data_IF_818154241353
#
_entry.id   IF_818154241353
#
_cell.length_a   1.000
_cell.length_b   1.000
_cell.length_c   1.000
_cell.angle_alpha   90.00
_cell.angle_beta   90.00
_cell.angle_gamma   90.00
#
_symmetry.space_group_name_H-M   'P 1'
#
loop_
_entity.id
_entity.type
_entity.pdbx_description
1 polymer ?
#
# COMPACT_ATOMS: atom_id res chain seq x y z
N UNK A 1 21.82 8.88 6.08
CA UNK A 1 20.47 9.10 5.37
C UNK A 1 20.27 8.64 4.00
N UNK A 2 19.69 7.29 4.82
CA UNK A 2 18.70 6.51 3.68
C UNK A 2 17.44 7.32 2.89
N UNK A 3 18.23 7.53 1.29
CA UNK A 3 16.89 7.84 0.57
C UNK A 3 16.13 6.97 -0.01
N UNK A 4 14.86 7.32 0.38
CA UNK A 4 13.78 6.69 0.29
C UNK A 4 13.21 6.51 -1.10
N UNK A 5 13.00 5.29 -1.36
CA UNK A 5 12.85 4.81 -2.99
C UNK A 5 11.51 5.54 -3.24
N UNK A 6 10.83 5.84 -2.19
CA UNK A 6 9.17 5.95 -2.99
C UNK A 6 9.20 7.37 -3.29
N UNK A 7 10.85 8.31 -2.60
CA UNK A 7 10.85 9.71 -3.27
C UNK A 7 11.47 9.91 -4.40
N UNK A 8 11.57 8.33 -5.05
CA UNK A 8 12.22 8.46 -6.51
C UNK A 8 11.08 8.10 -7.47
N UNK A 9 9.83 8.00 -6.65
CA UNK A 9 8.61 7.91 -7.68
C UNK A 9 8.51 6.32 -7.74
N UNK A 10 8.96 5.47 -7.43
CA UNK A 10 8.54 4.19 -7.20
C UNK A 10 7.53 3.18 -6.88
N UNK A 11 6.96 2.62 -7.67
CA UNK A 11 5.32 1.98 -7.10
C UNK A 11 5.58 1.37 -5.75
N UNK A 12 4.61 1.64 -5.20
CA UNK A 12 4.54 1.12 -3.47
C UNK A 12 4.61 -0.87 -3.75
N UNK A 13 4.18 -1.06 -5.09
CA UNK A 13 3.69 -2.44 -4.76
C UNK A 13 4.90 -3.30 -5.02
N UNK A 14 5.78 -2.62 -5.92
CA UNK A 14 7.20 -2.88 -6.30
C UNK A 14 8.20 -2.69 -4.99
N UNK A 15 7.82 -1.84 -4.11
CA UNK A 15 8.93 -1.87 -3.39
C UNK A 15 8.45 -2.94 -1.82
N UNK A 16 7.12 -2.97 -1.71
CA UNK A 16 6.83 -4.25 -1.03
C UNK A 16 8.08 -5.09 -1.18
N UNK A 17 7.45 -5.63 -2.48
CA UNK A 17 8.25 -6.73 -3.00
C UNK A 17 9.73 -7.39 -2.71
N UNK A 18 10.60 -5.56 -3.13
CA UNK A 18 11.43 -5.48 -2.83
C UNK A 18 12.06 -5.25 -1.22
N UNK A 19 11.41 -4.73 -0.49
CA UNK A 19 12.09 -4.50 0.80
C UNK A 19 11.64 -5.90 1.43
N UNK A 20 10.96 -7.21 0.66
CA UNK A 20 10.71 -8.35 1.23
C UNK A 20 11.50 -9.21 0.41
N UNK A 21 11.97 -8.98 -0.18
CA UNK A 21 13.41 -9.86 -0.82
C UNK A 21 12.59 -10.74 -1.46
N UNK A 22 11.50 -10.56 -2.64
CA UNK A 22 10.67 -11.22 -3.33
C UNK A 22 9.99 -11.02 -5.22
N UNK A 23 10.68 -11.58 -5.49
CA UNK A 23 10.40 -10.69 -6.87
C UNK A 23 8.69 -11.17 -7.18
N UNK A 24 8.01 -9.68 -7.82
CA UNK A 24 6.99 -9.47 -8.36
C UNK A 24 6.78 -10.07 -9.18
N UNK A 25 5.15 -10.68 -8.94
CA UNK A 25 4.21 -12.05 -10.01
C UNK A 25 3.13 -11.12 -10.21
N UNK A 26 3.19 -11.04 -11.58
CA UNK A 26 1.84 -10.70 -12.10
C UNK A 26 1.18 -12.16 -12.37
N UNK A 27 -0.03 -12.97 -11.56
CA UNK A 27 -0.76 -13.62 -11.71
C UNK A 27 -1.81 -13.93 -13.20
N UNK A 28 -1.93 -14.40 -14.13
CA UNK A 28 -3.34 -13.95 -14.92
C UNK A 28 -4.14 -14.73 -15.01
N UNK A 29 -4.19 -15.78 -14.03
CA UNK A 29 -5.10 -16.99 -14.06
C UNK A 29 -5.38 -17.32 -12.72
N UNK A 30 -5.36 -16.14 -11.70
CA UNK A 30 -5.73 -16.48 -10.26
C UNK A 30 -7.26 -16.77 -10.25
N UNK A 31 -8.65 -17.48 -9.96
CA UNK A 31 -9.90 -16.97 -9.37
C UNK A 31 -10.10 -17.09 -8.01
N UNK A 32 -10.94 -16.20 -7.83
CA UNK A 32 -11.49 -15.85 -5.80
C UNK A 32 -11.86 -16.81 -5.88
N UNK A 33 -12.72 -17.76 -6.28
CA UNK A 33 -13.30 -18.71 -5.75
C UNK A 33 -12.78 -20.20 -5.63
N UNK A 34 -11.74 -19.95 -6.82
CA UNK A 34 -10.62 -21.49 -6.32
C UNK A 34 -8.88 -20.96 -6.24
N UNK A 35 -8.49 -19.90 -5.12
CA UNK A 35 -7.24 -20.11 -4.53
C UNK A 35 -6.61 -20.81 -3.64
N UNK A 36 -5.18 -21.12 -4.64
CA UNK A 36 -4.16 -22.44 -4.30
C UNK A 36 -3.92 -22.11 -2.56
N UNK A 37 -3.87 -22.94 -1.73
CA UNK A 37 -3.40 -23.25 -0.61
C UNK A 37 -2.09 -21.94 -0.54
N UNK A 38 -1.12 -21.69 -1.45
CA UNK A 38 0.26 -21.60 -1.71
C UNK A 38 0.57 -20.67 -2.59
N UNK A 39 1.76 -20.31 -2.55
CA UNK A 39 2.34 -19.96 -3.73
C UNK A 39 3.97 -19.73 -3.65
N UNK A 40 4.70 -20.19 -4.97
CA UNK A 40 5.91 -20.40 -4.67
C UNK A 40 6.31 -19.21 -5.52
N UNK A 41 7.07 -18.16 -4.91
CA UNK A 41 7.86 -16.97 -5.23
C UNK A 41 9.27 -16.89 -4.90
N UNK A 42 9.55 -16.14 -6.16
CA UNK A 42 11.54 -16.03 -6.11
C UNK A 42 11.79 -15.24 -5.23
N UNK A 43 12.67 -15.68 -4.19
CA UNK A 43 13.27 -15.35 -3.36
C UNK A 43 14.72 -14.24 -3.73
N UNK A 44 15.37 -13.21 -3.59
CA UNK A 44 16.22 -12.35 -3.71
C UNK A 44 17.33 -12.85 -2.72
N UNK A 45 17.39 -12.92 -1.86
CA UNK A 45 17.75 -13.58 -0.64
C UNK A 45 17.60 -14.42 0.42
N UNK A 46 17.98 -14.73 1.47
CA UNK A 46 17.80 -15.32 2.28
C UNK A 46 16.98 -14.83 3.60
N UNK A 47 17.44 -13.19 3.60
CA UNK A 47 16.88 -12.40 4.70
C UNK A 47 15.53 -11.75 4.66
N UNK A 48 14.47 -11.36 5.28
CA UNK A 48 13.28 -10.35 4.94
C UNK A 48 12.69 -11.04 4.82
N UNK A 49 12.52 -12.46 4.36
CA UNK A 49 11.77 -12.80 3.74
C UNK A 49 10.01 -12.98 4.36
N UNK A 50 9.24 -12.88 3.31
CA UNK A 50 7.81 -12.55 3.76
C UNK A 50 7.20 -13.89 4.21
N UNK A 51 6.17 -13.93 5.10
CA UNK A 51 5.58 -15.01 5.54
C UNK A 51 4.11 -15.37 4.84
N UNK A 52 3.72 -14.77 4.29
CA UNK A 52 2.29 -14.83 3.84
C UNK A 52 1.96 -13.65 2.54
N UNK A 53 0.69 -13.87 1.76
CA UNK A 53 0.33 -12.90 0.44
C UNK A 53 -0.86 -13.25 0.62
N UNK A 54 -0.62 -11.60 0.71
CA UNK A 54 -2.56 -11.05 0.28
C UNK A 54 -2.85 -11.18 -0.73
N UNK A 55 -4.07 -11.44 -1.42
CA UNK A 55 -4.36 -11.72 -2.52
C UNK A 55 -5.57 -10.93 -2.72
N UNK A 56 -5.53 -10.18 -3.98
CA UNK A 56 -6.69 -8.46 -4.41
C UNK A 56 -7.12 -8.63 -5.68
N UNK A 57 -8.49 -9.06 -5.69
CA UNK A 57 -9.15 -9.25 -6.86
C UNK A 57 -9.59 -7.75 -7.45
N UNK A 58 -8.95 -6.68 -7.57
CA UNK A 58 -9.85 -5.32 -8.09
C UNK A 58 -10.51 -5.66 -9.23
N UNK A 59 -11.37 -4.78 -9.27
CA UNK A 59 -12.70 -4.87 -10.58
C UNK A 59 -11.97 -4.40 -11.50
N UNK A 60 -12.16 -5.46 -12.82
CA UNK A 60 -11.68 -5.05 -14.07
C UNK A 60 -10.20 -4.76 -14.50
N UNK A 61 -9.54 -5.77 -13.39
CA UNK A 61 -8.06 -5.67 -13.08
C UNK A 61 -7.38 -7.23 -12.89
N UNK A 62 -6.46 -7.69 -13.51
CA UNK A 62 -5.34 -8.48 -13.20
C UNK A 62 -5.80 -8.62 -11.27
N UNK A 63 -5.61 -9.29 -10.62
CA UNK A 63 -5.45 -10.55 -9.41
C UNK A 63 -3.84 -9.52 -9.25
N UNK A 64 -4.05 -9.02 -7.81
CA UNK A 64 -2.37 -8.53 -7.01
C UNK A 64 -2.68 -9.14 -5.98
N UNK A 65 -1.11 -9.76 -5.68
CA UNK A 65 0.10 -10.25 -4.77
C UNK A 65 0.94 -9.48 -4.01
N UNK A 66 0.50 -9.51 -2.43
CA UNK A 66 1.03 -8.05 -2.10
C UNK A 66 1.56 -9.00 -0.56
N UNK A 67 3.29 -9.47 -0.98
CA UNK A 67 4.05 -10.02 0.11
C UNK A 67 3.73 -9.02 1.28
N UNK A 68 3.31 -9.73 2.60
CA UNK A 68 3.40 -9.30 3.73
C UNK A 68 4.41 -10.45 5.04
N UNK A 69 5.08 -9.18 5.89
CA UNK A 69 5.36 -10.30 7.43
C UNK A 69 4.24 -9.97 8.31
N UNK A 70 3.21 -11.17 8.54
CA UNK A 70 2.51 -11.26 9.37
C UNK A 70 2.38 -10.33 11.28
N UNK A 71 3.76 -10.57 10.95
CA UNK A 71 4.16 -10.27 12.68
C UNK A 71 4.33 -8.95 12.82
N UNK A 72 5.03 -8.02 11.39
CA UNK A 72 4.53 -6.77 11.27
C UNK A 72 3.18 -5.83 10.79
N UNK A 73 2.77 -6.66 10.32
CA UNK A 73 1.33 -6.65 10.18
C UNK A 73 0.52 -6.38 11.28
N UNK A 74 0.45 -7.18 12.22
CA UNK A 74 -0.05 -7.50 13.28
C UNK A 74 0.42 -6.16 14.35
N UNK A 75 1.23 -5.77 14.07
CA UNK A 75 2.15 -4.55 14.87
C UNK A 75 1.55 -3.16 14.44
N UNK A 76 1.10 -3.11 13.05
CA UNK A 76 0.98 -2.01 12.41
C UNK A 76 -0.24 -1.67 11.99
N UNK A 77 -1.36 -2.82 12.06
CA UNK A 77 -2.78 -2.87 12.46
C UNK A 77 -4.19 -3.16 13.21
N UNK A 78 -4.92 -3.12 12.84
CA UNK A 78 -6.18 -3.19 14.17
C UNK A 78 -6.98 -4.29 13.54
N UNK A 79 -6.73 -4.70 12.22
CA UNK A 79 -7.76 -5.57 11.36
C UNK A 79 -6.79 -7.20 11.77
N UNK A 80 -7.71 -7.81 11.85
CA UNK A 80 -7.20 -9.38 12.12
C UNK A 80 -7.43 -9.82 11.07
N UNK A 81 -6.34 -10.73 9.95
CA UNK A 81 -6.29 -11.10 9.09
C UNK A 81 -6.34 -12.47 9.89
N UNK A 82 -7.20 -13.03 8.98
CA UNK A 82 -7.61 -14.63 8.98
C UNK A 82 -6.36 -15.22 8.17
N UNK A 83 -5.22 -15.44 8.81
CA UNK A 83 -3.89 -15.65 8.36
C UNK A 83 -3.95 -17.55 8.48
N UNK A 84 -3.03 -17.97 7.49
CA UNK A 84 -3.06 -19.43 7.82
C UNK A 84 -2.23 -19.99 8.60
N UNK A 85 -1.86 -20.87 9.62
CA UNK A 85 -1.09 -21.47 10.59
C UNK A 85 0.00 -21.27 9.56
N UNK A 86 0.88 -20.92 9.98
CA UNK A 86 2.37 -21.16 9.14
C UNK A 86 3.30 -20.68 9.78
N UNK A 87 4.70 -21.96 9.89
CA UNK A 87 5.44 -21.72 10.37
C UNK A 87 6.50 -21.18 9.27
N UNK A 88 7.52 -20.12 9.40
CA UNK A 88 8.59 -19.15 8.81
C UNK A 88 9.25 -20.43 8.07
N UNK A 89 8.40 -19.90 6.16
CA UNK A 89 9.03 -20.95 5.56
C UNK A 89 10.41 -20.58 4.80
N UNK A 90 11.06 -21.91 5.11
CA UNK A 90 12.07 -22.17 4.91
C UNK A 90 12.84 -21.68 3.06
N UNK A 91 13.41 -21.02 2.83
CA UNK A 91 13.75 -20.80 1.50
C UNK A 91 14.35 -21.94 0.78
N UNK A 92 14.06 -22.51 -0.21
CA UNK A 92 14.87 -23.69 -0.64
C UNK A 92 15.18 -23.14 -2.51
N UNK A 93 16.48 -24.35 -2.40
CA UNK A 93 16.40 -24.48 -3.86
C UNK A 93 15.97 -24.95 -4.85
N UNK A 94 15.27 -24.27 -6.21
CA UNK A 94 14.54 -25.21 -7.01
C UNK A 94 15.68 -26.02 -8.07
N UNK A 95 15.04 -26.64 -8.87
CA UNK A 95 15.66 -27.38 -10.10
C UNK A 95 16.29 -26.48 -10.64
N UNK A 96 16.20 -25.64 -11.07
CA UNK A 96 16.81 -24.45 -11.48
C UNK A 96 17.85 -23.68 -10.93
N UNK A 97 18.26 -24.38 -9.56
CA UNK A 97 19.08 -23.31 -8.62
C UNK A 97 18.97 -21.88 -8.41
N UNK A 98 17.06 -21.57 -8.39
CA UNK A 98 16.75 -20.44 -7.80
C UNK A 98 16.21 -20.80 -6.58
N UNK A 99 16.63 -19.64 -5.83
CA UNK A 99 16.26 -19.04 -4.42
C UNK A 99 14.50 -19.05 -4.30
N UNK A 100 13.82 -20.33 -3.66
CA UNK A 100 12.51 -20.10 -3.93
C UNK A 100 11.69 -20.30 -2.45
N UNK A 101 10.53 -19.58 -1.99
CA UNK A 101 9.96 -19.41 -0.40
C UNK A 101 8.66 -20.23 -1.25
N UNK A 102 7.53 -21.20 -0.99
CA UNK A 102 6.48 -21.09 -0.80
C UNK A 102 5.93 -20.65 -0.04
N UNK A 103 4.80 -20.00 -0.14
CA UNK A 103 4.07 -18.72 0.74
C UNK A 103 2.36 -19.10 0.91
N UNK A 104 1.88 -19.29 2.02
CA UNK A 104 0.33 -19.16 2.33
C UNK A 104 -0.35 -18.23 1.68
N UNK A 105 -1.43 -18.24 0.90
CA UNK A 105 -1.84 -17.20 0.24
C UNK A 105 -3.13 -17.10 1.14
N UNK A 106 -3.77 -15.50 1.78
CA UNK A 106 -4.51 -15.27 2.47
C UNK A 106 -5.85 -15.13 1.75
N UNK A 107 -6.98 -15.83 2.48
CA UNK A 107 -8.05 -15.43 1.97
C UNK A 107 -8.68 -14.15 0.98
N UNK A 108 -9.27 -13.76 0.35
CA UNK A 108 -9.59 -12.78 -0.22
C UNK A 108 -10.16 -11.61 1.03
N UNK A 109 -9.13 -10.14 0.62
CA UNK A 109 -9.61 -9.36 1.78
C UNK A 109 -10.70 -8.70 1.27
N UNK A 110 -12.06 -8.79 2.13
CA UNK A 110 -13.06 -8.31 1.80
C UNK A 110 -13.34 -6.61 2.83
N UNK A 111 -12.29 -6.81 3.53
CA UNK A 111 -12.26 -5.19 4.00
C UNK A 111 -11.58 -4.25 3.16
N UNK A 112 -10.99 -4.53 2.21
CA UNK A 112 -9.79 -3.49 1.45
C UNK A 112 -11.01 -2.44 0.24
N UNK A 113 -11.13 -1.57 0.54
CA UNK A 113 -11.78 -0.16 -0.43
C UNK A 113 -11.15 -0.02 -1.28
N UNK A 114 -9.80 -0.10 -1.34
CA UNK A 114 -9.26 0.60 -2.37
C UNK A 114 -7.65 -0.20 -2.74
N UNK A 115 -7.73 -1.25 -3.69
CA UNK A 115 -6.13 -1.62 -3.87
C UNK A 115 -5.24 -0.80 -4.15
N UNK A 116 -5.00 0.33 -5.08
CA UNK A 116 -4.19 1.12 -5.21
C UNK A 116 -3.16 1.44 -4.30
N UNK A 117 -3.57 1.80 -3.32
CA UNK A 117 -3.61 2.84 -2.43
C UNK A 117 -2.98 1.83 -0.98
N UNK A 118 -3.27 0.87 -1.06
CA UNK A 118 -3.19 -0.41 0.28
C UNK A 118 -1.94 -0.58 0.02
N UNK A 119 -0.87 -0.61 -0.94
CA UNK A 119 0.55 -1.07 -0.83
C UNK A 119 1.43 0.05 -0.11
N UNK A 120 1.17 1.14 -0.79
CA UNK A 120 1.38 2.37 0.34
C UNK A 120 1.01 2.34 1.82
N UNK A 121 -0.34 1.84 2.22
CA UNK A 121 -0.63 1.96 3.93
C UNK A 121 0.13 1.16 3.88
N UNK A 122 0.59 -0.09 3.77
CA UNK A 122 1.30 -1.30 4.32
C UNK A 122 2.66 -0.84 4.26
N UNK A 123 3.73 -0.49 3.71
CA UNK A 123 5.00 -0.08 3.25
C UNK A 123 5.09 0.69 5.09
N UNK A 124 4.53 1.31 5.14
CA UNK A 124 4.20 2.76 6.50
C UNK A 124 3.83 1.78 7.38
N UNK A 125 2.54 1.28 7.37
CA UNK A 125 1.91 0.60 8.64
C UNK A 125 3.45 -0.76 9.17
N UNK A 126 3.67 -0.98 8.15
CA UNK A 126 4.75 -2.48 8.32
C UNK A 126 5.93 -1.82 8.79
N UNK A 127 6.16 -0.62 9.14
CA UNK A 127 7.95 0.11 9.13
C UNK A 127 8.53 -0.33 8.43
N UNK A 128 8.07 -0.36 7.01
CA UNK A 128 9.03 -0.28 5.92
C UNK A 128 9.42 0.61 5.03
N UNK A 129 8.72 1.80 5.30
CA UNK A 129 8.73 2.58 5.00
C UNK A 129 8.93 3.92 6.03
N UNK A 130 9.40 4.61 6.42
CA UNK A 130 9.38 5.39 8.04
C UNK A 130 9.54 6.82 7.49
N UNK A 131 9.76 7.64 6.79
CA UNK A 131 9.80 8.34 6.17
C UNK A 131 8.47 9.42 6.06
N UNK A 132 7.63 10.29 6.57
CA UNK A 132 6.35 10.60 6.16
C UNK A 132 6.03 11.42 5.33
N UNK A 133 7.38 12.15 5.17
CA UNK A 133 6.98 13.19 4.04
C UNK A 133 6.91 12.98 2.83
N UNK A 134 7.55 11.60 2.45
CA UNK A 134 7.47 11.13 1.48
C UNK A 134 5.92 10.05 1.15
N UNK A 135 5.30 9.92 2.12
CA UNK A 135 3.53 9.69 2.24
C UNK A 135 3.05 11.13 2.16
N UNK A 136 3.47 12.39 2.67
CA UNK A 136 1.85 13.77 2.06
C UNK A 136 2.63 13.88 0.56
N UNK A 137 4.03 13.99 0.14
CA UNK A 137 4.28 13.95 -1.17
C UNK A 137 3.54 13.04 -2.58
N UNK A 138 3.29 11.78 -1.77
CA UNK A 138 2.16 11.06 -2.65
C UNK A 138 1.00 11.19 -2.77
N UNK A 139 0.57 12.01 -1.77
CA UNK A 139 -1.02 12.50 -1.57
C UNK A 139 -1.54 13.82 -1.95
N UNK A 140 -0.31 14.84 -1.69
CA UNK A 140 -0.43 15.95 -2.46
C UNK A 140 0.41 16.61 -3.00
N UNK A 141 0.34 17.60 -4.43
CA UNK A 141 1.44 17.86 -4.66
C UNK A 141 2.39 19.07 -4.31
N UNK A 142 3.74 18.96 -4.89
CA UNK A 142 4.62 19.72 -4.17
C UNK A 142 4.26 20.98 -3.73
N UNK A 143 3.45 21.83 -4.68
CA UNK A 143 2.61 23.25 -4.90
C UNK A 143 1.91 23.31 -3.45
N UNK A 144 0.96 22.21 -3.09
CA UNK A 144 0.00 22.43 -2.28
C UNK A 144 0.98 21.93 -0.72
N UNK A 145 1.82 21.14 -0.73
CA UNK A 145 2.39 20.96 0.31
C UNK A 145 3.57 22.29 0.74
N UNK A 146 3.93 23.20 0.48
CA UNK A 146 3.95 24.65 0.28
C UNK A 146 3.43 25.90 0.86
N UNK A 147 2.52 25.57 1.03
CA UNK A 147 1.17 26.21 1.16
C UNK A 147 1.05 25.69 3.04
N UNK A 148 1.83 24.39 3.40
CA UNK A 148 1.49 24.51 4.80
C UNK A 148 2.49 24.89 5.70
N UNK A 149 1.59 25.75 7.06
CA UNK A 149 0.62 24.73 7.62
C UNK A 149 -0.82 25.38 7.55
N UNK A 150 -0.82 26.04 6.19
CA UNK A 150 -2.62 26.55 6.16
C UNK A 150 -3.18 25.96 4.96
N UNK A 151 -4.35 25.36 5.42
CA UNK A 151 -5.31 24.67 5.24
C UNK A 151 -5.88 24.99 4.28
N UNK A 152 -6.33 26.39 4.72
CA UNK A 152 -7.24 26.67 3.24
C UNK A 152 -6.72 27.48 2.04
N UNK A 153 -5.04 27.87 1.83
CA UNK A 153 -4.00 28.12 1.57
C UNK A 153 -4.19 26.98 0.46
N UNK A 154 -3.83 25.72 0.99
CA UNK A 154 -3.67 24.15 0.35
C UNK A 154 -4.84 24.05 -0.23
N UNK A 155 -6.00 24.15 0.21
CA UNK A 155 -6.95 23.44 -0.49
C UNK A 155 -7.63 24.20 -2.30
N UNK A 156 -7.12 25.70 -1.35
CA UNK A 156 -7.15 26.88 -2.80
C UNK A 156 -5.98 26.31 -3.89
N UNK A 157 -4.66 26.09 -3.56
CA UNK A 157 -3.79 25.60 -4.89
C UNK A 157 -4.19 24.12 -5.49
N UNK A 158 -4.80 23.50 -4.39
CA UNK A 158 -5.27 22.06 -4.85
C UNK A 158 -6.15 22.31 -5.59
N UNK A 159 -7.24 23.10 -5.26
CA UNK A 159 -8.30 23.67 -6.23
C UNK A 159 -8.41 23.92 -8.02
N UNK A 160 -7.05 24.56 -7.87
CA UNK A 160 -6.44 24.92 -8.98
C UNK A 160 -5.73 24.02 -9.75
N UNK A 161 -5.76 22.73 -9.57
CA UNK A 161 -4.94 21.97 -10.31
C UNK A 161 -5.57 21.63 -11.93
N UNK A 162 -5.17 20.83 -12.37
CA UNK A 162 -5.68 20.17 -13.88
C UNK A 162 -6.97 19.12 -13.21
N UNK A 163 -8.01 18.59 -14.50
CA UNK A 163 -9.12 18.17 -13.78
C UNK A 163 -8.88 16.67 -13.63
N UNK A 164 -7.73 15.95 -14.66
CA UNK A 164 -7.39 14.34 -14.07
C UNK A 164 -5.95 14.68 -12.98
N UNK A 165 -5.56 15.22 -13.03
CA UNK A 165 -4.56 15.03 -11.66
C UNK A 165 -5.97 15.62 -10.19
N UNK A 166 -6.37 16.41 -10.65
CA UNK A 166 -7.45 17.02 -9.25
C UNK A 166 -8.29 15.80 -8.80
N UNK A 167 -8.69 15.10 -9.77
CA UNK A 167 -9.50 13.54 -9.44
C UNK A 167 -8.83 12.62 -9.33
N UNK A 168 -7.52 12.33 -9.63
CA UNK A 168 -6.34 11.02 -9.43
C UNK A 168 -6.14 11.47 -8.20
N UNK A 169 -6.35 12.35 -7.80
CA UNK A 169 -5.71 12.77 -6.20
C UNK A 169 -6.80 12.34 -5.07
N UNK A 170 -7.69 12.78 -5.30
CA UNK A 170 -9.18 12.58 -4.53
C UNK A 170 -9.78 11.22 -5.19
N UNK A 171 -9.40 10.51 -5.77
CA UNK A 171 -9.57 8.97 -6.03
C UNK A 171 -8.81 8.47 -4.57
N UNK A 172 -7.32 9.00 -4.66
CA UNK A 172 -6.23 8.27 -3.94
C UNK A 172 -6.54 8.32 -2.79
N UNK A 173 -6.80 9.62 -2.48
CA UNK A 173 -6.45 10.18 -0.85
C UNK A 173 -7.93 9.84 -0.24
N UNK A 174 -8.91 9.91 -0.66
CA UNK A 174 -10.02 9.27 -0.09
C UNK A 174 -10.06 7.31 -0.24
N UNK A 175 -9.46 6.88 -1.42
CA UNK A 175 -9.41 5.33 -1.19
C UNK A 175 -8.18 5.03 -0.12
N UNK A 176 -7.41 6.08 0.25
CA UNK A 176 -6.52 5.39 1.56
C UNK A 176 -6.93 5.63 2.70
N UNK A 177 -7.79 6.76 3.10
CA UNK A 177 -8.34 6.94 4.19
C UNK A 177 -9.32 5.77 4.02
N UNK A 178 -10.55 5.22 3.29
CA UNK A 178 -10.69 4.01 3.49
C UNK A 178 -9.81 2.89 4.11
N UNK A 179 -8.89 2.59 3.48
CA UNK A 179 -7.99 1.78 3.82
C UNK A 179 -7.49 1.74 5.18
N UNK A 180 -6.74 3.36 6.03
CA UNK A 180 -7.21 3.34 7.03
C UNK A 180 -8.27 2.63 8.18
N UNK A 181 -9.43 3.71 7.60
CA UNK A 181 -10.81 3.07 8.38
C UNK A 181 -11.00 1.55 8.26
N UNK A 182 -11.05 1.11 6.98
CA UNK A 182 -10.77 -0.83 6.89
C UNK A 182 -9.93 -1.56 7.66
N UNK A 183 -8.41 -0.83 7.64
CA UNK A 183 -7.50 -1.63 8.42
C UNK A 183 -7.39 -1.35 9.84
N UNK A 184 -7.26 -0.47 9.70
CA UNK A 184 -7.07 0.21 11.17
C UNK A 184 -5.80 0.93 11.62
N UNK A 185 -4.75 1.27 11.36
CA UNK A 185 -3.40 1.66 11.41
C UNK A 185 -3.15 2.29 12.75
N UNK A 186 -2.41 1.48 13.38
CA UNK A 186 -1.96 2.07 14.64
C UNK A 186 -0.87 2.86 14.62
N UNK A 187 -0.17 3.61 14.03
CA UNK A 187 0.22 4.52 14.21
C UNK A 187 -0.30 5.50 13.97
N UNK A 188 -0.39 6.33 14.98
CA UNK A 188 -1.70 7.60 15.13
C UNK A 188 -1.05 9.24 13.57
N UNK A 189 0.27 8.93 13.80
CA UNK A 189 0.53 10.05 12.83
C UNK A 189 0.47 10.24 12.06
N UNK A 190 0.47 8.71 10.94
CA UNK A 190 0.30 8.72 10.16
C UNK A 190 -1.04 8.42 9.33
N UNK A 191 -1.81 8.58 10.85
CA UNK A 191 -3.50 8.34 10.43
C UNK A 191 -3.77 10.11 10.63
N UNK A 192 -3.22 11.05 11.13
CA UNK A 192 -3.38 12.29 11.22
C UNK A 192 -3.10 13.04 9.83
N UNK A 193 -1.66 12.38 9.55
CA UNK A 193 -1.14 13.39 8.10
C UNK A 193 -2.19 12.67 7.02
N UNK A 194 -2.94 11.76 6.76
CA UNK A 194 -3.33 11.26 6.17
C UNK A 194 -5.28 11.70 6.23
N UNK A 195 -5.35 12.22 7.55
CA UNK A 195 -6.75 12.80 7.39
C UNK A 195 -6.49 13.87 7.49
N UNK A 196 -5.52 14.71 7.94
CA UNK A 196 -5.67 16.23 6.73
C UNK A 196 -5.13 16.68 5.61
N UNK A 197 -4.75 15.54 4.77
CA UNK A 197 -4.23 15.65 3.10
C UNK A 197 -5.96 15.09 2.45
N UNK A 198 -6.46 14.18 3.12
CA UNK A 198 -7.92 14.48 3.12
C UNK A 198 -8.96 15.28 3.44
N UNK A 199 -8.64 15.98 4.30
CA UNK A 199 -9.60 17.63 4.70
C UNK A 199 -9.24 18.77 3.43
N UNK A 200 -7.64 18.98 3.36
CA UNK A 200 -7.57 19.98 2.63
C UNK A 200 -8.33 19.61 0.67
N UNK A 201 -8.14 18.08 0.72
CA UNK A 201 -8.69 17.59 -0.71
C UNK A 201 -10.19 17.76 -0.97
N UNK A 202 -10.46 17.53 0.28
CA UNK A 202 -12.16 17.32 0.47
C UNK A 202 -13.07 18.70 0.43
N UNK A 203 -11.61 20.25 0.70
CA UNK A 203 -12.19 21.47 0.66
C UNK A 203 -11.82 21.81 -0.51
N UNK A 204 -10.95 21.88 -0.86
CA UNK A 204 -10.58 21.84 -2.47
C UNK A 204 -11.79 21.64 -3.55
N UNK A 205 -12.58 20.28 -3.25
CA UNK A 205 -13.21 19.92 -3.97
C UNK A 205 -14.99 20.90 -4.09
N UNK A 206 -15.51 21.26 -2.45
CA UNK A 206 -16.00 22.30 -2.01
C UNK A 206 -15.84 23.36 -3.12
N UNK A 207 -14.84 23.90 -3.54
CA UNK A 207 -14.15 25.14 -3.76
C UNK A 207 -14.46 25.06 -4.94
N UNK A 208 -13.97 24.04 -6.19
CA UNK A 208 -14.17 23.83 -7.04
C UNK A 208 -16.04 23.57 -7.48
N UNK A 209 -16.73 22.81 -6.70
CA UNK A 209 -18.03 22.96 -6.78
C UNK A 209 -18.78 24.34 -6.93
N UNK A 210 -18.64 25.69 -5.88
CA UNK A 210 -18.60 26.57 -6.06
C UNK A 210 -18.61 27.29 -7.09
N UNK A 211 -17.12 27.41 -7.50
CA UNK A 211 -16.79 28.40 -9.18
C UNK A 211 -17.36 27.40 -10.26
#
# INVERSE_FOLDING_TARGET
MQNSLLSRGEDPLRLLHYHLNVQMISPSSLDPTNLPATIDMKALSENNLPTHVLVLFPPRRPPVLIPIDADRYTHGFRAELVLPLSTRAAPYRSASNELRITLPLTPPLTIVPHPPSLSLLLLFGMGLETCQNDLAYRMLPASVVDEFPNAAAMAQVMSLSGDEEFDRRVQFNMGLWRNILGLGIRDTRIAELVRTAVGVTSEARKLRARG
#
